data_IF_861377023868
#
_entry.id   IF_861377023868
#
_cell.length_a   1.000
_cell.length_b   1.000
_cell.length_c   1.000
_cell.angle_alpha   90.00
_cell.angle_beta   90.00
_cell.angle_gamma   90.00
#
_symmetry.space_group_name_H-M   'P 1'
#
loop_
_entity.id
_entity.type
_entity.pdbx_description
1 polymer ?
#
# COMPACT_ATOMS: atom_id res chain seq x y z
N UNK A 1 4.50 38.98 3.05
CA UNK A 1 6.16 38.89 2.83
C UNK A 1 6.77 40.01 3.91
N UNK A 2 6.87 38.94 5.14
CA UNK A 2 7.17 40.49 6.49
C UNK A 2 8.45 39.56 7.54
N UNK A 3 9.31 40.39 7.64
CA UNK A 3 10.09 39.77 8.83
C UNK A 3 10.74 41.51 9.27
N UNK A 4 11.16 42.05 10.42
CA UNK A 4 11.67 42.03 11.18
C UNK A 4 12.27 41.33 12.48
N UNK A 5 13.67 41.30 13.25
CA UNK A 5 14.70 41.91 13.34
C UNK A 5 15.03 41.82 14.92
N UNK A 6 15.42 41.62 15.19
CA UNK A 6 15.93 41.41 16.82
C UNK A 6 17.42 42.78 17.15
N UNK A 7 17.79 43.22 18.14
CA UNK A 7 18.46 42.64 19.54
C UNK A 7 17.29 43.07 20.46
N UNK A 8 18.20 43.22 21.55
CA UNK A 8 19.58 43.41 22.43
C UNK A 8 20.01 42.38 23.80
N UNK A 9 21.33 42.66 24.28
CA UNK A 9 21.56 42.45 25.86
C UNK A 9 21.23 43.16 26.79
N UNK A 10 21.51 42.41 28.35
CA UNK A 10 21.72 42.94 29.39
C UNK A 10 21.40 41.55 30.39
N UNK A 11 22.44 41.42 31.60
CA UNK A 11 24.04 41.02 31.91
C UNK A 11 23.55 40.84 33.00
N UNK A 12 24.49 40.78 34.05
CA UNK A 12 24.67 40.58 35.25
C UNK A 12 23.93 40.25 36.78
N UNK A 13 23.98 39.66 38.04
CA UNK A 13 25.65 39.04 38.41
C UNK A 13 24.86 38.62 39.90
N UNK A 14 24.97 37.86 40.48
CA UNK A 14 25.61 37.55 41.93
C UNK A 14 26.58 36.44 42.37
N UNK A 15 26.77 36.84 43.33
CA UNK A 15 28.13 35.84 44.47
C UNK A 15 27.83 35.66 45.77
N UNK A 16 28.25 33.96 46.26
CA UNK A 16 28.48 33.66 47.43
C UNK A 16 29.36 32.13 46.99
N UNK A 17 30.25 32.06 47.52
CA UNK A 17 31.18 31.82 49.06
C UNK A 17 30.41 31.39 50.52
N UNK A 18 30.24 30.21 51.08
CA UNK A 18 31.84 30.29 51.28
C UNK A 18 32.49 28.39 52.12
N UNK A 19 33.56 27.80 52.03
CA UNK A 19 33.69 26.56 52.44
C UNK A 19 33.34 25.57 52.36
N UNK A 20 33.58 23.85 51.83
CA UNK A 20 35.34 23.49 52.71
C UNK A 20 34.78 22.49 54.00
N UNK A 21 34.61 21.25 53.69
CA UNK A 21 34.90 20.46 54.20
C UNK A 21 35.76 19.07 53.21
N UNK A 22 36.69 18.15 54.08
CA UNK A 22 37.85 17.52 53.30
C UNK A 22 37.23 16.08 53.87
N UNK A 23 37.99 15.30 53.15
CA UNK A 23 38.08 14.09 52.52
C UNK A 23 37.68 12.75 53.56
N UNK A 24 37.16 11.57 53.00
CA UNK A 24 37.71 10.37 52.95
C UNK A 24 37.17 8.92 52.54
N UNK A 25 36.95 8.46 51.54
CA UNK A 25 36.31 7.51 50.89
C UNK A 25 36.20 6.29 49.36
N UNK A 26 37.05 6.39 48.72
CA UNK A 26 37.53 5.06 48.39
C UNK A 26 36.22 4.18 48.02
N UNK A 27 36.76 4.13 46.32
CA UNK A 27 35.32 2.79 46.07
C UNK A 27 35.01 3.81 45.03
N UNK A 28 35.08 3.74 43.63
CA UNK A 28 34.12 4.29 42.69
C UNK A 28 34.49 4.60 41.32
N UNK A 29 34.90 3.33 40.64
CA UNK A 29 35.36 2.99 39.07
C UNK A 29 35.43 4.25 38.39
N UNK A 30 36.34 5.23 38.07
CA UNK A 30 36.46 6.11 37.03
C UNK A 30 35.84 5.88 35.76
N UNK A 31 34.77 7.30 35.53
CA UNK A 31 34.47 7.79 34.53
C UNK A 31 35.35 9.18 34.19
N UNK A 32 35.79 8.81 32.79
CA UNK A 32 36.57 9.25 32.01
C UNK A 32 37.80 9.13 32.57
N UNK A 33 38.77 8.75 31.35
CA UNK A 33 39.99 9.74 30.74
C UNK A 33 39.29 9.85 29.46
N UNK A 34 39.11 10.78 28.42
CA UNK A 34 39.93 10.75 26.90
C UNK A 34 40.28 11.16 26.47
N UNK A 35 41.32 9.91 26.32
CA UNK A 35 42.53 9.33 25.77
C UNK A 35 42.66 9.19 23.91
N UNK A 36 43.30 10.09 23.80
CA UNK A 36 43.21 10.04 22.11
C UNK A 36 44.18 8.71 21.61
N UNK A 37 43.76 7.61 21.14
CA UNK A 37 44.32 6.94 20.04
C UNK A 37 43.04 6.85 18.92
N UNK A 38 44.11 7.08 17.61
CA UNK A 38 43.55 7.05 16.80
C UNK A 38 43.26 5.52 16.39
N UNK A 39 42.31 5.12 15.62
CA UNK A 39 42.16 3.56 15.09
C UNK A 39 40.76 3.83 14.05
N UNK A 40 41.49 4.01 12.70
CA UNK A 40 40.34 3.89 11.63
C UNK A 40 39.23 3.13 11.50
N UNK A 41 37.93 3.43 12.19
CA UNK A 41 37.03 3.04 11.65
C UNK A 41 36.18 3.81 10.77
N UNK A 42 36.74 3.69 9.51
CA UNK A 42 35.58 4.03 8.43
C UNK A 42 34.24 3.33 8.54
N UNK A 43 33.40 4.07 9.16
CA UNK A 43 31.81 3.11 9.33
C UNK A 43 31.80 3.04 8.31
N UNK A 44 31.38 1.68 8.02
CA UNK A 44 31.47 0.99 6.20
C UNK A 44 29.45 0.93 6.79
N UNK A 45 28.47 2.15 6.57
CA UNK A 45 27.52 2.20 7.13
C UNK A 45 26.74 1.40 5.60
N UNK A 46 26.57 -0.10 6.03
CA UNK A 46 25.70 -0.99 5.64
C UNK A 46 24.46 -0.47 5.17
N UNK A 47 23.99 0.54 4.12
CA UNK A 47 22.45 0.64 3.59
C UNK A 47 21.95 -0.67 3.23
N UNK A 48 21.21 -1.63 4.22
CA UNK A 48 20.60 -2.44 3.98
C UNK A 48 19.16 -2.38 2.97
N UNK A 49 19.57 -1.68 1.99
CA UNK A 49 18.50 -2.09 1.23
C UNK A 49 17.65 -3.05 0.88
N UNK A 50 16.70 -3.37 2.03
CA UNK A 50 15.93 -4.00 2.24
C UNK A 50 14.79 -4.13 0.32
N UNK A 51 15.50 -5.04 -0.29
CA UNK A 51 14.90 -5.53 -1.55
C UNK A 51 13.73 -6.07 -0.89
N UNK A 52 12.45 -5.30 -1.16
CA UNK A 52 11.31 -5.58 -1.34
C UNK A 52 11.25 -6.53 -2.11
N UNK A 53 11.37 -7.67 -2.06
CA UNK A 53 10.71 -9.04 -3.49
C UNK A 53 9.43 -8.91 -3.54
N UNK A 54 8.74 -8.75 -4.80
CA UNK A 54 7.55 -8.82 -5.10
C UNK A 54 6.80 -10.18 -4.60
N UNK A 55 6.34 -10.42 -3.34
CA UNK A 55 5.61 -11.62 -2.89
C UNK A 55 4.44 -12.24 -3.80
N UNK A 56 4.74 -13.01 -4.69
CA UNK A 56 4.19 -13.44 -5.67
C UNK A 56 3.01 -14.24 -5.31
N UNK A 57 1.64 -13.13 -5.35
CA UNK A 57 -0.08 -13.76 -5.02
C UNK A 57 -0.05 -14.63 -5.23
N UNK A 58 -0.23 -15.79 -4.11
CA UNK A 58 -0.88 -17.27 -4.43
C UNK A 58 -1.96 -17.01 -4.19
N UNK A 59 -2.76 -17.22 -5.29
CA UNK A 59 -4.41 -17.29 -5.60
C UNK A 59 -4.86 -18.84 -5.11
N UNK A 60 -5.90 -18.54 -4.25
CA UNK A 60 -6.42 -20.42 -4.05
C UNK A 60 -7.83 -20.49 -4.38
N UNK A 61 -8.38 -21.79 -4.34
CA UNK A 61 -9.25 -22.30 -5.08
C UNK A 61 -10.70 -21.56 -3.86
N UNK A 62 -11.78 -21.19 -4.38
CA UNK A 62 -12.72 -19.95 -3.90
C UNK A 62 -12.23 -18.65 -3.52
N UNK A 63 -10.82 -17.88 -4.03
CA UNK A 63 -10.59 -16.70 -3.93
C UNK A 63 -11.30 -15.80 -5.32
N UNK A 64 -11.95 -14.75 -4.95
CA UNK A 64 -12.17 -14.10 -6.14
C UNK A 64 -11.12 -13.08 -6.55
N UNK A 65 -10.90 -12.95 -8.11
CA UNK A 65 -10.08 -12.38 -8.49
C UNK A 65 -10.82 -11.59 -9.73
N UNK A 66 -9.51 -10.66 -10.43
CA UNK A 66 -10.10 -9.85 -11.52
C UNK A 66 -8.85 -10.34 -12.79
N UNK A 67 -9.32 -11.40 -13.86
CA UNK A 67 -8.41 -12.08 -14.76
C UNK A 67 -8.94 -11.32 -15.93
N UNK A 68 -7.95 -12.15 -17.26
CA UNK A 68 -8.19 -11.48 -18.82
C UNK A 68 -9.06 -12.83 -19.10
N UNK A 69 -9.64 -12.53 -20.58
CA UNK A 69 -10.38 -13.36 -21.12
C UNK A 69 -9.92 -13.27 -22.58
N UNK A 70 -9.87 -14.95 -22.77
CA UNK A 70 -9.22 -15.03 -24.06
C UNK A 70 -7.91 -14.45 -24.83
N UNK A 71 -7.17 -14.03 -23.96
CA UNK A 71 -6.15 -12.65 -24.32
C UNK A 71 -5.87 -11.71 -24.45
N UNK A 72 -7.25 -11.24 -24.28
CA UNK A 72 -7.59 -9.49 -23.87
C UNK A 72 -6.33 -9.17 -22.96
N UNK A 73 -5.51 -7.64 -23.46
CA UNK A 73 -4.58 -7.22 -22.95
C UNK A 73 -5.12 -5.82 -21.98
N UNK A 74 -6.01 -5.61 -22.65
CA UNK A 74 -6.61 -4.34 -21.84
C UNK A 74 -7.79 -4.47 -20.61
N UNK A 75 -8.62 -5.50 -20.69
CA UNK A 75 -9.51 -5.92 -19.60
C UNK A 75 -9.19 -6.78 -18.72
N UNK A 76 -9.97 -6.61 -17.29
CA UNK A 76 -9.72 -7.57 -16.15
C UNK A 76 -11.39 -7.94 -16.03
N UNK A 77 -11.51 -9.19 -15.90
CA UNK A 77 -13.63 -9.37 -15.68
C UNK A 77 -13.41 -10.17 -14.15
N UNK A 78 -14.16 -9.93 -13.43
CA UNK A 78 -14.30 -10.63 -12.31
C UNK A 78 -14.71 -12.27 -12.45
N UNK A 79 -13.62 -12.88 -11.33
CA UNK A 79 -14.21 -14.36 -11.42
C UNK A 79 -13.77 -15.14 -10.44
N UNK A 80 -14.46 -16.47 -9.70
CA UNK A 80 -13.50 -17.33 -9.08
C UNK A 80 -12.65 -18.16 -9.55
N UNK A 81 -11.80 -18.74 -8.67
CA UNK A 81 -10.85 -19.69 -8.79
C UNK A 81 -11.29 -20.64 -8.58
N UNK A 82 -11.58 -21.43 -9.09
CA UNK A 82 -11.95 -23.55 -9.33
C UNK A 82 -10.51 -24.35 -8.86
N UNK A 83 -9.60 -23.94 -9.77
CA UNK A 83 -8.36 -24.79 -9.45
C UNK A 83 -7.09 -24.19 -9.98
N UNK A 84 -6.04 -24.60 -9.24
CA UNK A 84 -4.38 -23.79 -9.95
C UNK A 84 -3.72 -25.23 -10.36
N UNK A 85 -3.15 -25.17 -11.55
CA UNK A 85 -2.36 -26.54 -11.86
C UNK A 85 -1.23 -25.43 -12.31
N UNK A 86 -0.39 -25.72 -11.19
CA UNK A 86 1.16 -24.78 -11.44
C UNK A 86 0.79 -23.42 -11.88
N UNK A 87 1.42 -22.95 -12.96
CA UNK A 87 1.15 -21.36 -13.31
C UNK A 87 -0.42 -20.75 -14.02
N UNK A 88 -1.39 -22.03 -14.39
CA UNK A 88 -2.40 -22.11 -14.93
C UNK A 88 -3.48 -22.01 -13.82
N UNK A 89 -4.66 -21.42 -13.93
CA UNK A 89 -5.69 -21.05 -12.40
C UNK A 89 -7.09 -21.44 -14.00
N UNK A 90 -7.76 -22.40 -13.30
CA UNK A 90 -9.00 -22.42 -14.10
C UNK A 90 -9.93 -21.15 -13.25
N UNK A 91 -11.00 -20.98 -13.78
CA UNK A 91 -11.74 -19.82 -13.47
C UNK A 91 -13.37 -20.08 -13.60
N UNK A 92 -13.82 -19.35 -12.69
CA UNK A 92 -15.63 -19.43 -13.38
C UNK A 92 -15.63 -18.14 -13.45
N UNK A 93 -15.81 -17.26 -14.58
CA UNK A 93 -16.52 -16.12 -14.57
C UNK A 93 -17.75 -15.45 -13.70
N UNK A 94 -17.87 -14.29 -13.47
CA UNK A 94 -19.12 -13.49 -12.49
C UNK A 94 -20.54 -13.98 -13.49
N UNK A 95 -20.25 -14.34 -15.12
CA UNK A 95 -21.31 -14.36 -15.97
C UNK A 95 -21.92 -15.45 -16.47
N UNK A 96 -21.21 -16.60 -15.86
CA UNK A 96 -21.32 -17.74 -16.09
C UNK A 96 -20.10 -18.49 -16.92
N UNK A 97 -19.50 -17.85 -17.60
CA UNK A 97 -18.37 -18.28 -18.75
C UNK A 97 -17.12 -19.40 -17.82
N UNK A 98 -16.42 -19.87 -18.33
CA UNK A 98 -15.41 -21.16 -17.55
C UNK A 98 -14.23 -20.85 -18.69
N UNK A 99 -13.32 -20.61 -18.15
CA UNK A 99 -11.88 -20.40 -18.72
C UNK A 99 -10.57 -20.59 -17.98
N UNK A 100 -9.45 -20.69 -18.61
CA UNK A 100 -8.16 -21.10 -18.06
C UNK A 100 -6.79 -19.99 -17.96
N UNK A 101 -6.44 -18.81 -17.08
CA UNK A 101 -5.70 -18.00 -17.51
C UNK A 101 -4.10 -18.12 -16.94
N UNK A 102 -3.32 -17.98 -17.67
CA UNK A 102 -1.78 -18.17 -16.79
C UNK A 102 -1.69 -17.30 -15.46
N UNK A 103 -1.04 -17.30 -14.45
CA UNK A 103 -1.36 -16.93 -13.07
C UNK A 103 -0.86 -15.22 -13.05
N UNK A 104 -0.09 -14.60 -14.38
CA UNK A 104 0.33 -13.32 -14.50
C UNK A 104 -0.99 -12.64 -15.10
N UNK A 105 -1.93 -13.29 -15.53
CA UNK A 105 -3.21 -12.53 -16.25
C UNK A 105 -3.76 -12.49 -15.10
N UNK A 106 -3.94 -12.89 -14.03
CA UNK A 106 -4.64 -12.65 -12.91
C UNK A 106 -4.23 -12.03 -11.60
N UNK A 107 -5.02 -11.08 -11.37
CA UNK A 107 -5.15 -10.15 -10.03
C UNK A 107 -6.13 -10.84 -9.10
N UNK A 108 -5.93 -9.91 -7.61
CA UNK A 108 -6.87 -9.95 -6.49
C UNK A 108 -7.43 -8.87 -6.46
N UNK A 109 -9.13 -9.35 -6.62
CA UNK A 109 -10.30 -8.27 -6.65
C UNK A 109 -9.91 -7.54 -5.67
N UNK A 110 -9.48 -5.98 -6.07
CA UNK A 110 -9.94 -4.84 -5.78
C UNK A 110 -10.74 -3.78 -5.79
N UNK A 111 -11.90 -4.19 -6.75
CA UNK A 111 -13.42 -3.09 -6.82
C UNK A 111 -14.07 -2.93 -5.27
N UNK A 112 -14.30 -1.98 -5.30
CA UNK A 112 -14.70 -1.09 -4.05
C UNK A 112 -15.03 0.03 -4.53
N UNK A 113 -16.15 0.91 -3.61
CA UNK A 113 -17.40 2.03 -3.77
C UNK A 113 -16.10 3.42 -4.60
N UNK A 114 -15.90 3.33 -5.57
CA UNK A 114 -14.97 4.22 -6.21
C UNK A 114 -14.42 4.11 -7.38
N UNK A 115 -14.24 2.75 -7.46
CA UNK A 115 -13.05 1.99 -8.77
C UNK A 115 -13.84 2.16 -9.66
N UNK A 116 -13.14 3.01 -10.97
CA UNK A 116 -13.46 2.90 -12.42
C UNK A 116 -12.82 1.48 -13.21
N UNK A 117 -13.99 1.58 -14.26
CA UNK A 117 -14.42 0.25 -14.89
C UNK A 117 -15.68 0.82 -15.91
N UNK A 118 -15.63 0.21 -17.02
CA UNK A 118 -17.07 0.02 -17.83
C UNK A 118 -17.93 -1.33 -17.53
N UNK A 119 -19.18 -0.36 -17.74
CA UNK A 119 -20.17 -1.47 -17.99
C UNK A 119 -20.80 -1.66 -19.06
N UNK A 120 -21.32 -2.44 -19.18
CA UNK A 120 -22.14 -3.14 -20.54
C UNK A 120 -24.21 -2.68 -20.23
N UNK A 121 -24.00 -1.76 -21.22
CA UNK A 121 -25.60 -1.67 -20.64
C UNK A 121 -26.57 -2.46 -21.85
N UNK A 122 -27.44 -1.83 -21.89
CA UNK A 122 -28.69 -3.23 -22.68
C UNK A 122 -28.95 -3.25 -24.25
N UNK A 123 -27.83 -2.07 -24.47
CA UNK A 123 -27.81 -2.30 -25.85
C UNK A 123 -26.78 -3.03 -26.43
N UNK A 124 -26.14 -4.02 -25.11
CA UNK A 124 -24.47 -4.22 -25.33
C UNK A 124 -23.27 -3.86 -25.67
N UNK A 125 -23.09 -2.42 -25.46
CA UNK A 125 -22.01 -1.35 -25.62
C UNK A 125 -21.75 -1.08 -24.46
N UNK A 126 -20.48 -1.27 -24.13
CA UNK A 126 -19.71 -0.73 -22.81
C UNK A 126 -19.40 0.68 -22.57
N UNK A 127 -19.84 1.45 -21.66
CA UNK A 127 -19.58 2.74 -21.35
C UNK A 127 -18.60 2.74 -19.64
N UNK A 128 -17.99 3.69 -19.89
CA UNK A 128 -17.36 4.14 -18.43
C UNK A 128 -18.31 4.96 -17.27
N UNK A 129 -18.00 3.84 -16.28
CA UNK A 129 -18.75 4.47 -14.86
C UNK A 129 -17.77 4.16 -14.12
N UNK A 130 -18.23 4.73 -12.71
CA UNK A 130 -17.58 4.13 -11.43
C UNK A 130 -18.24 3.82 -10.73
N UNK A 131 -17.89 2.89 -9.78
CA UNK A 131 -19.05 1.85 -8.29
C UNK A 131 -18.85 2.81 -7.64
N UNK A 132 -20.64 3.26 -7.46
CA UNK A 132 -21.15 4.17 -6.40
C UNK A 132 -21.55 3.52 -5.17
N UNK A 133 -22.29 2.14 -5.25
CA UNK A 133 -22.34 1.33 -4.16
C UNK A 133 -21.63 -0.24 -4.37
N UNK A 134 -21.81 -1.02 -3.48
CA UNK A 134 -21.14 -2.33 -3.27
C UNK A 134 -21.44 -3.03 -2.53
N UNK A 135 -22.29 -3.95 -2.60
CA UNK A 135 -23.38 -4.79 -1.63
C UNK A 135 -22.01 -5.37 -0.72
N UNK A 136 -22.29 -6.65 0.16
CA UNK A 136 -21.60 -7.05 1.30
C UNK A 136 -20.97 -8.30 0.71
N UNK A 137 -21.94 -9.01 -0.29
CA UNK A 137 -21.40 -9.80 -1.34
C UNK A 137 -20.67 -9.76 -2.48
N UNK A 138 -20.57 -8.69 -2.76
CA UNK A 138 -20.04 -7.50 -3.36
C UNK A 138 -20.00 -7.74 -4.87
N UNK A 139 -20.96 -8.62 -4.83
CA UNK A 139 -21.72 -8.78 -6.61
C UNK A 139 -22.59 -8.17 -7.17
N UNK A 140 -23.53 -7.49 -6.08
CA UNK A 140 -24.60 -6.65 -5.91
C UNK A 140 -23.81 -4.91 -6.15
N UNK A 141 -24.03 -4.09 -7.43
CA UNK A 141 -23.19 -2.86 -7.42
C UNK A 141 -24.29 -2.05 -7.77
N UNK A 142 -23.85 -0.54 -7.55
CA UNK A 142 -24.21 0.32 -8.05
C UNK A 142 -23.49 1.30 -8.76
N UNK A 143 -24.01 1.20 -10.10
CA UNK A 143 -22.62 2.38 -10.82
C UNK A 143 -23.37 3.62 -11.21
N UNK A 144 -22.53 4.57 -11.26
CA UNK A 144 -22.64 5.90 -11.55
C UNK A 144 -21.51 5.87 -13.21
N UNK A 145 -22.93 6.47 -14.91
CA UNK A 145 -21.85 6.27 -15.94
C UNK A 145 -21.31 8.29 -15.47
N UNK A 146 -20.34 8.22 -16.67
CA UNK A 146 -19.60 9.32 -16.79
C UNK A 146 -20.25 10.49 -17.23
N UNK A 147 -22.12 10.19 -17.81
CA UNK A 147 -22.77 11.18 -18.39
C UNK A 147 -23.87 11.74 -17.40
N UNK A 148 -23.92 10.81 -16.13
CA UNK A 148 -24.51 11.32 -15.03
C UNK A 148 -25.91 10.41 -14.48
N UNK A 149 -25.96 9.28 -15.33
CA UNK A 149 -26.78 8.04 -15.04
C UNK A 149 -26.27 6.86 -13.66
N UNK A 150 -27.48 6.70 -13.46
CA UNK A 150 -27.15 5.71 -12.62
C UNK A 150 -28.06 4.06 -12.73
N UNK A 151 -27.56 2.93 -12.36
CA UNK A 151 -27.58 1.63 -12.81
C UNK A 151 -27.28 0.84 -11.46
N UNK A 152 -28.30 -0.17 -10.50
CA UNK A 152 -28.16 -0.84 -10.03
C UNK A 152 -28.26 -2.20 -10.95
N UNK A 153 -27.01 -2.95 -10.96
CA UNK A 153 -26.48 -4.06 -12.03
C UNK A 153 -25.57 -4.92 -10.55
N UNK A 154 -25.05 -6.17 -11.30
CA UNK A 154 -23.99 -6.81 -10.94
C UNK A 154 -22.52 -6.50 -11.89
N UNK A 155 -21.44 -7.39 -11.62
CA UNK A 155 -19.63 -7.01 -11.11
C UNK A 155 -19.90 -7.94 -12.80
N UNK A 156 -20.93 -9.06 -13.17
CA UNK A 156 -20.30 -9.72 -14.23
C UNK A 156 -20.87 -8.60 -15.81
N UNK A 157 -21.33 -7.93 -15.62
CA UNK A 157 -21.93 -6.74 -16.63
C UNK A 157 -21.18 -5.60 -17.05
N UNK A 158 -19.87 -6.00 -16.16
CA UNK A 158 -18.78 -4.73 -15.91
C UNK A 158 -17.39 -5.46 -16.06
N UNK A 159 -16.19 -4.52 -16.09
CA UNK A 159 -14.99 -4.69 -17.03
C UNK A 159 -13.47 -3.32 -16.33
N UNK A 160 -12.65 -3.96 -15.66
CA UNK A 160 -11.87 -3.10 -15.16
C UNK A 160 -10.05 -3.23 -16.34
N UNK A 161 -9.67 -1.80 -15.92
CA UNK A 161 -8.28 -1.79 -16.18
C UNK A 161 -7.41 -2.20 -15.11
#
# INVERSE_FOLDING_TARGET
MWRPRAPDLKRSKGRAKIRLAQNARVGGIMKSVLKSVALAMLALTMAACATVTPQATSFNTGDWVLARWEGDQTWYYPAIVTERAGDVISLQYDDGDVGQEPAANVRAFDWAPGTRLECRWSDGIWYPARIAQMHQDRYAIEVLYDDGDKQSTNTSFCRGQ
#
